data_IF_585836805376
#
_entry.id   IF_585836805376
#
_cell.length_a   1.000
_cell.length_b   1.000
_cell.length_c   1.000
_cell.angle_alpha   90.00
_cell.angle_beta   90.00
_cell.angle_gamma   90.00
#
_symmetry.space_group_name_H-M   'P 1'
#
loop_
_entity.id
_entity.type
_entity.pdbx_description
1 polymer ?
#
# COMPACT_ATOMS: atom_id res chain seq x y z
N UNK A 1 -24.55 2.41 12.10
CA UNK A 1 -24.41 0.86 11.32
C UNK A 1 -23.15 1.64 10.37
N UNK A 2 -22.15 0.57 10.35
CA UNK A 2 -21.12 0.69 9.48
C UNK A 2 -21.63 0.47 8.29
N UNK A 3 -21.24 1.86 7.45
CA UNK A 3 -21.28 1.42 5.85
C UNK A 3 -20.65 0.30 5.07
N UNK A 4 -21.16 -1.05 4.62
CA UNK A 4 -19.97 -2.15 4.46
C UNK A 4 -19.41 -1.52 3.23
N UNK A 5 -18.43 -1.50 3.20
CA UNK A 5 -17.87 -0.72 1.89
C UNK A 5 -17.45 -1.48 0.87
N UNK A 6 -18.05 -1.52 -0.40
CA UNK A 6 -17.92 -1.99 -1.47
C UNK A 6 -16.82 -1.38 -2.42
N UNK A 7 -16.43 -2.47 -3.34
CA UNK A 7 -14.99 -2.20 -4.48
C UNK A 7 -15.41 -2.93 -5.44
N UNK A 8 -14.59 -2.22 -6.68
CA UNK A 8 -14.90 -3.14 -8.30
C UNK A 8 -14.00 -4.23 -8.00
N UNK A 9 -14.55 -4.92 -8.53
CA UNK A 9 -14.12 -6.32 -9.03
C UNK A 9 -13.17 -6.13 -10.37
N UNK A 10 -12.22 -6.34 -10.54
CA UNK A 10 -11.57 -6.19 -12.06
C UNK A 10 -10.78 -7.63 -12.43
N UNK A 11 -10.58 -7.66 -13.85
CA UNK A 11 -9.86 -8.75 -14.65
C UNK A 11 -8.45 -8.64 -14.08
N UNK A 12 -7.61 -9.60 -14.55
CA UNK A 12 -5.92 -9.52 -14.27
C UNK A 12 -5.51 -7.96 -15.41
N UNK A 13 -6.43 -7.60 -15.93
CA UNK A 13 -5.88 -6.46 -16.56
C UNK A 13 -6.18 -5.13 -16.45
N UNK A 14 -7.08 -5.18 -15.04
CA UNK A 14 -7.60 -3.89 -14.60
C UNK A 14 -9.22 -3.50 -15.06
N UNK A 15 -9.53 -4.57 -15.78
CA UNK A 15 -10.76 -3.96 -16.44
C UNK A 15 -11.75 -4.08 -15.51
N UNK A 16 -12.80 -3.17 -15.26
CA UNK A 16 -13.72 -3.74 -13.88
C UNK A 16 -14.85 -4.77 -14.37
N UNK A 17 -15.13 -5.71 -13.52
CA UNK A 17 -16.50 -6.59 -13.96
C UNK A 17 -17.62 -6.95 -13.09
N UNK A 18 -17.12 -6.05 -12.01
CA UNK A 18 -18.51 -6.03 -10.91
C UNK A 18 -17.96 -5.09 -9.91
N UNK A 19 -18.95 -5.27 -8.82
CA UNK A 19 -18.48 -4.75 -7.48
C UNK A 19 -18.52 -6.35 -6.35
N UNK A 20 -17.87 -6.02 -5.41
CA UNK A 20 -17.93 -7.01 -3.94
C UNK A 20 -17.76 -5.97 -2.83
N UNK A 21 -18.65 -6.83 -1.81
CA UNK A 21 -17.67 -5.98 -0.52
C UNK A 21 -16.72 -6.68 0.34
N UNK A 22 -16.12 -5.22 0.41
CA UNK A 22 -15.03 -5.77 1.31
C UNK A 22 -14.79 -7.28 1.68
N UNK A 23 -15.24 -7.47 2.96
CA UNK A 23 -15.82 -8.89 3.66
C UNK A 23 -15.34 -10.13 2.95
N UNK A 24 -15.95 -9.84 1.72
CA UNK A 24 -16.00 -10.82 0.53
C UNK A 24 -14.57 -11.00 -0.33
N UNK A 25 -13.88 -9.62 -0.47
CA UNK A 25 -13.17 -9.50 -1.70
C UNK A 25 -11.62 -9.87 -0.71
N UNK A 26 -11.57 -9.68 0.70
CA UNK A 26 -10.63 -10.39 1.80
C UNK A 26 -10.88 -11.69 2.14
N UNK A 27 -12.02 -12.52 1.60
CA UNK A 27 -12.10 -13.67 2.01
C UNK A 27 -12.55 -14.72 0.29
N UNK A 28 -12.37 -14.25 -0.64
CA UNK A 28 -12.17 -14.88 -1.59
C UNK A 28 -11.02 -14.20 -2.76
N UNK A 29 -9.75 -14.90 -3.01
CA UNK A 29 -9.23 -15.00 -3.57
C UNK A 29 -9.32 -14.91 -5.44
N UNK A 30 -10.34 -15.55 -5.38
CA UNK A 30 -10.71 -15.55 -6.90
C UNK A 30 -11.22 -14.29 -7.37
N UNK A 31 -11.48 -12.93 -6.41
CA UNK A 31 -11.90 -11.84 -6.68
C UNK A 31 -10.94 -11.21 -6.65
N UNK A 32 -10.26 -10.13 -7.57
CA UNK A 32 -9.40 -9.54 -7.91
C UNK A 32 -9.81 -7.74 -7.67
N UNK A 33 -9.31 -7.24 -6.82
CA UNK A 33 -9.70 -5.68 -6.38
C UNK A 33 -8.31 -4.66 -6.77
N UNK A 34 -8.71 -3.15 -6.73
CA UNK A 34 -7.37 -2.50 -6.92
C UNK A 34 -7.39 -1.29 -5.84
N UNK A 35 -5.88 -1.80 -5.53
CA UNK A 35 -5.05 -1.00 -4.45
C UNK A 35 -4.43 -0.07 -4.78
N UNK A 36 -3.44 1.09 -4.14
CA UNK A 36 -2.93 1.19 -4.57
C UNK A 36 -2.00 1.66 -3.51
N UNK A 37 -0.36 1.71 -3.57
CA UNK A 37 0.82 1.47 -2.70
C UNK A 37 1.13 3.36 -3.40
N UNK A 38 2.03 3.88 -2.30
CA UNK A 38 3.12 4.42 -2.76
C UNK A 38 4.04 4.86 -1.21
N UNK A 39 4.83 4.39 -2.04
CA UNK A 39 6.89 4.68 -1.52
C UNK A 39 7.02 5.94 -0.99
N UNK A 40 7.00 6.58 -0.09
CA UNK A 40 7.67 8.21 0.35
C UNK A 40 8.67 7.90 0.29
N UNK A 41 9.72 8.41 -0.57
CA UNK A 41 10.94 8.80 -0.13
C UNK A 41 11.38 10.15 1.16
N UNK A 42 12.25 10.71 1.40
CA UNK A 42 13.04 11.73 1.79
C UNK A 42 14.02 12.25 0.87
N UNK A 43 14.49 13.54 0.99
CA UNK A 43 15.46 13.80 0.15
C UNK A 43 17.09 13.01 0.34
N UNK A 44 17.13 12.13 1.42
CA UNK A 44 18.27 11.31 1.40
C UNK A 44 17.99 10.08 0.97
N UNK A 45 17.17 9.53 -0.50
CA UNK A 45 16.61 8.45 -0.68
C UNK A 45 16.10 7.46 0.56
N UNK A 46 16.01 7.64 1.97
CA UNK A 46 15.30 6.85 2.71
C UNK A 46 14.10 6.45 2.80
N UNK A 47 13.22 5.34 2.85
CA UNK A 47 11.87 5.07 2.32
C UNK A 47 11.41 5.20 3.58
N UNK A 48 10.46 5.79 3.92
CA UNK A 48 9.55 6.01 4.96
C UNK A 48 8.56 4.35 5.48
N UNK A 49 8.78 3.96 6.02
CA UNK A 49 7.68 2.77 6.52
C UNK A 49 6.80 3.22 7.42
N UNK A 50 5.68 2.74 7.97
CA UNK A 50 4.82 2.83 8.56
C UNK A 50 4.74 1.64 9.68
N UNK A 51 4.29 1.23 10.51
CA UNK A 51 4.37 0.04 11.75
C UNK A 51 2.84 0.34 11.73
N UNK A 52 1.84 -0.38 11.83
CA UNK A 52 0.89 -1.30 11.46
C UNK A 52 -0.05 -1.30 13.60
N UNK A 53 -0.65 -1.18 13.39
CA UNK A 53 -1.48 -1.26 15.07
C UNK A 53 -1.56 -2.27 15.12
N UNK A 54 -1.76 -2.53 16.76
CA UNK A 54 -1.89 -4.04 16.85
C UNK A 54 -3.35 -4.38 16.97
N UNK A 55 -4.01 -3.16 16.49
CA UNK A 55 -5.55 -3.09 16.31
C UNK A 55 -5.96 -3.44 15.08
N UNK A 56 -5.52 -3.86 14.26
CA UNK A 56 -5.28 -3.89 12.79
C UNK A 56 -5.38 -5.62 12.67
N UNK A 57 -6.42 -5.80 11.50
CA UNK A 57 -7.07 -7.06 11.13
C UNK A 57 -5.70 -8.51 10.67
N UNK A 58 -5.27 -7.50 9.53
CA UNK A 58 -3.58 -7.81 8.86
C UNK A 58 -2.22 -7.32 9.47
N UNK A 59 -1.62 -8.27 9.54
CA UNK A 59 0.13 -7.92 9.86
C UNK A 59 -0.07 -6.74 10.91
N UNK A 60 -0.70 -6.85 12.31
CA UNK A 60 -0.18 -6.41 13.54
C UNK A 60 1.16 -6.08 13.92
N UNK A 61 1.22 -4.59 14.07
CA UNK A 61 2.32 -4.51 14.57
C UNK A 61 3.76 -4.70 13.34
N UNK A 62 3.51 -5.40 12.47
CA UNK A 62 4.63 -4.56 11.40
C UNK A 62 4.60 -3.41 10.63
N UNK A 63 5.77 -3.51 10.57
CA UNK A 63 6.28 -2.51 9.51
C UNK A 63 5.79 -2.89 7.85
N UNK A 64 5.33 -1.84 7.44
CA UNK A 64 4.66 -2.48 6.36
C UNK A 64 4.92 -0.84 4.91
N UNK A 65 4.79 -0.75 3.55
CA UNK A 65 4.68 0.33 3.14
C UNK A 65 4.50 1.66 3.41
N UNK A 66 4.45 2.33 2.78
CA UNK A 66 4.83 3.78 3.64
C UNK A 66 3.24 4.32 3.59
N UNK A 67 2.06 3.96 1.93
CA UNK A 67 0.46 4.02 2.28
C UNK A 67 0.21 3.18 1.41
N UNK A 68 -0.97 2.30 1.68
CA UNK A 68 -1.76 1.52 1.22
C UNK A 68 -3.27 1.87 1.51
N UNK A 69 -3.94 1.78 0.25
CA UNK A 69 -5.23 1.97 0.29
C UNK A 69 -6.09 1.23 -0.76
N UNK A 70 -7.37 1.37 -0.62
CA UNK A 70 -8.06 0.73 -1.82
C UNK A 70 -8.59 1.96 -2.36
N UNK A 71 -8.37 1.19 -4.30
CA UNK A 71 -9.23 2.54 -5.21
C UNK A 71 -11.22 2.01 -5.40
N UNK A 72 -11.09 3.14 -4.44
CA UNK A 72 -13.03 3.75 -4.45
C UNK A 72 -13.36 3.43 -5.77
N UNK A 73 -14.92 3.12 -6.01
CA UNK A 73 -15.80 3.07 -6.85
C UNK A 73 -15.66 3.99 -7.98
N UNK A 74 -15.35 3.90 -9.38
CA UNK A 74 -15.22 5.42 -10.06
C UNK A 74 -14.28 5.83 -10.13
N UNK A 75 -13.08 5.77 -9.02
CA UNK A 75 -12.18 6.61 -8.93
C UNK A 75 -10.79 5.93 -9.40
N UNK A 76 -9.92 6.75 -10.13
CA UNK A 76 -8.80 6.65 -10.39
C UNK A 76 -7.59 6.40 -9.73
N UNK A 77 -6.94 5.90 -10.33
CA UNK A 77 -5.51 5.03 -9.50
C UNK A 77 -4.50 6.22 -9.02
N UNK A 78 -4.39 7.30 -9.36
CA UNK A 78 -3.47 8.57 -8.61
C UNK A 78 -4.30 9.60 -7.86
N UNK A 79 -6.00 9.39 -8.30
CA UNK A 79 -6.60 10.26 -7.50
C UNK A 79 -6.50 9.28 -5.61
N UNK A 80 -6.77 8.11 -5.88
CA UNK A 80 -6.35 7.32 -5.17
C UNK A 80 -5.41 7.07 -4.00
N UNK A 81 -4.40 7.09 -4.65
CA UNK A 81 -2.84 7.98 -4.34
C UNK A 81 -3.05 8.94 -3.40
N UNK A 82 -2.58 10.00 -3.87
CA UNK A 82 -3.30 11.06 -3.40
C UNK A 82 -4.03 11.10 -2.05
N UNK A 83 -5.69 10.39 -2.08
CA UNK A 83 -6.07 10.70 -1.10
C UNK A 83 -5.82 9.62 0.23
N UNK A 84 -5.52 8.62 -0.12
CA UNK A 84 -4.51 7.81 0.88
C UNK A 84 -3.31 8.13 1.78
N UNK A 85 -2.52 9.25 0.54
CA UNK A 85 -1.54 9.90 1.56
C UNK A 85 -1.94 10.91 2.58
N UNK A 86 -3.02 12.21 1.60
CA UNK A 86 -3.59 12.38 2.87
C UNK A 86 -4.29 12.01 4.12
N UNK A 87 -5.13 10.69 3.75
CA UNK A 87 -5.70 10.47 4.77
C UNK A 87 -4.72 9.58 6.18
N UNK A 88 -3.72 8.78 5.38
CA UNK A 88 -2.63 8.04 5.87
C UNK A 88 -1.81 9.03 7.15
N UNK A 89 -1.10 9.70 6.16
CA UNK A 89 0.00 10.33 6.38
C UNK A 89 0.02 12.03 6.65
N UNK A 90 -1.50 12.38 6.27
CA UNK A 90 -1.44 14.12 6.47
C UNK A 90 -0.39 15.03 5.01
N UNK A 91 -0.22 14.05 3.72
CA UNK A 91 0.25 14.55 3.36
C UNK A 91 -0.58 15.35 2.18
N UNK A 92 -0.14 16.44 1.59
CA UNK A 92 -0.85 16.88 0.50
C UNK A 92 -0.21 18.23 -0.29
N UNK A 93 -0.19 18.32 -1.52
CA UNK A 93 0.17 18.80 -2.34
C UNK A 93 1.44 18.31 -3.09
N UNK A 94 1.91 17.07 -2.67
CA UNK A 94 2.42 16.28 -3.53
C UNK A 94 2.59 15.67 -5.00
N UNK A 95 3.62 15.79 -5.80
CA UNK A 95 3.47 15.03 -6.92
C UNK A 95 3.94 13.70 -6.65
N UNK A 96 3.00 12.64 -7.06
CA UNK A 96 3.09 11.12 -7.26
C UNK A 96 3.82 10.60 -9.14
N UNK A 97 4.48 9.78 -9.10
CA UNK A 97 5.19 8.90 -9.82
C UNK A 97 4.59 7.78 -10.29
N UNK A 98 3.81 7.51 -11.09
CA UNK A 98 3.54 5.65 -11.27
C UNK A 98 4.49 4.98 -11.64
N UNK A 99 4.85 3.86 -10.93
CA UNK A 99 5.92 2.84 -11.35
C UNK A 99 5.75 1.84 -11.81
N UNK A 100 4.78 0.94 -11.23
CA UNK A 100 3.88 -0.63 -12.14
C UNK A 100 2.89 -0.95 -11.82
N UNK A 101 2.27 -1.62 -12.05
CA UNK A 101 1.42 -2.59 -11.34
C UNK A 101 1.90 -4.00 -11.08
N UNK A 102 1.23 -5.09 -10.11
CA UNK A 102 1.51 -6.30 -10.41
C UNK A 102 0.22 -7.02 -9.49
N UNK A 103 0.44 -8.14 -9.65
CA UNK A 103 -0.71 -8.82 -8.87
C UNK A 103 -0.08 -9.66 -7.46
N UNK A 104 -0.87 -9.35 -6.82
CA UNK A 104 -0.18 -9.72 -5.51
C UNK A 104 -1.44 -10.61 -5.05
N UNK A 105 -1.17 -12.01 -4.29
CA UNK A 105 -2.36 -12.66 -4.29
C UNK A 105 -1.26 -13.82 -2.97
N UNK A 106 -2.37 -14.11 -1.89
CA UNK A 106 -2.27 -15.02 -1.03
C UNK A 106 -3.93 -16.34 -0.31
N UNK A 107 -4.04 -16.31 0.49
CA UNK A 107 -4.57 -17.57 0.97
C UNK A 107 -6.23 -16.60 1.03
N UNK A 108 -6.71 -15.20 1.06
CA UNK A 108 -7.77 -14.61 1.15
C UNK A 108 -7.43 -13.48 0.36
N UNK A 109 -6.97 -13.21 -0.39
CA UNK A 109 -7.12 -12.03 -1.18
C UNK A 109 -6.33 -11.78 -1.98
N UNK A 110 -6.87 -11.45 -3.57
CA UNK A 110 -5.91 -10.94 -4.96
C UNK A 110 -5.96 -9.17 -5.21
N UNK A 111 -5.34 -8.95 -5.00
CA UNK A 111 -5.15 -7.76 -5.09
C UNK A 111 -4.38 -7.35 -6.75
N UNK A 112 -4.75 -6.49 -7.67
CA UNK A 112 -4.17 -5.54 -8.41
C UNK A 112 -3.46 -4.18 -8.06
N UNK A 113 -2.07 -4.34 -7.47
CA UNK A 113 -1.69 -3.45 -7.37
C UNK A 113 -1.02 -2.07 -7.92
N UNK A 114 -1.27 -0.90 -8.08
CA UNK A 114 -1.00 0.34 -8.90
C UNK A 114 0.34 0.82 -7.60
N UNK A 115 1.46 0.93 -7.48
CA UNK A 115 3.03 1.45 -7.02
C UNK A 115 3.00 3.01 -8.26
N UNK A 116 3.01 3.63 -6.89
CA UNK A 116 4.02 5.33 -6.90
C UNK A 116 4.89 5.44 -6.19
N UNK A 117 5.77 6.36 -6.91
CA UNK A 117 6.85 7.47 -5.39
C UNK A 117 5.84 8.62 -5.13
N UNK A 118 6.50 9.07 -4.35
CA UNK A 118 6.50 10.48 -4.07
C UNK A 118 7.90 10.91 -3.11
N UNK A 119 8.21 12.11 -3.10
CA UNK A 119 9.22 12.82 -1.93
C UNK A 119 8.41 13.83 -1.11
N UNK A 120 8.84 13.21 0.03
CA UNK A 120 8.40 14.26 1.10
C UNK A 120 8.94 13.34 2.84
N UNK A 121 10.01 14.75 3.49
CA UNK A 121 10.44 14.42 4.44
C UNK A 121 9.58 14.69 6.01
N UNK A 122 7.92 15.10 5.87
CA UNK A 122 7.78 15.34 7.05
C UNK A 122 7.11 16.61 7.16
N UNK A 123 6.49 17.24 8.05
CA UNK A 123 6.06 16.56 9.37
C UNK A 123 4.59 15.65 8.45
N UNK A 124 4.46 13.83 9.64
CA UNK A 124 3.41 13.57 9.14
C UNK A 124 2.14 13.53 9.96
N UNK A 125 1.19 13.46 9.92
CA UNK A 125 -0.10 13.04 10.72
C UNK A 125 -0.75 12.03 10.49
N UNK A 126 -1.34 11.37 11.42
CA UNK A 126 -1.57 10.17 11.17
C UNK A 126 -2.08 9.35 12.28
N UNK A 127 -3.44 8.38 12.32
CA UNK A 127 -4.04 7.95 13.20
C UNK A 127 -3.53 7.31 13.98
N UNK A 128 -2.90 7.48 15.48
CA UNK A 128 -2.61 6.22 15.79
C UNK A 128 -3.48 4.78 16.24
N UNK A 129 -4.84 5.06 16.10
CA UNK A 129 -5.24 3.31 16.36
C UNK A 129 -5.09 2.51 14.88
N UNK A 130 -4.86 3.07 13.82
CA UNK A 130 -4.16 2.77 12.33
C UNK A 130 -2.69 2.58 12.71
N UNK A 131 -2.16 3.32 12.73
CA UNK A 131 -0.38 3.37 12.75
C UNK A 131 0.09 3.95 13.82
N UNK A 132 0.80 3.32 14.43
CA UNK A 132 1.75 2.81 15.54
C UNK A 132 2.63 3.77 15.50
N UNK A 133 3.23 3.62 14.07
CA UNK A 133 4.72 4.40 14.19
C UNK A 133 5.11 4.37 12.87
N UNK A 134 5.69 5.78 12.50
CA UNK A 134 6.16 5.89 11.18
C UNK A 134 7.95 6.51 11.35
N UNK A 135 8.57 5.24 10.20
CA UNK A 135 9.66 5.58 10.21
C UNK A 135 10.62 5.58 9.17
N UNK A 136 12.07 6.30 8.66
CA UNK A 136 12.63 6.41 7.65
C UNK A 136 13.72 5.21 8.01
N UNK A 137 13.55 4.21 6.38
CA UNK A 137 15.00 3.38 6.47
C UNK A 137 15.40 3.55 5.26
N UNK A 138 16.86 2.93 5.53
CA UNK A 138 17.30 2.90 4.53
C UNK A 138 17.52 1.28 3.74
N UNK A 139 17.84 0.90 2.55
CA UNK A 139 17.29 0.00 1.59
C UNK A 139 18.53 -0.80 2.36
N UNK A 140 19.34 -0.70 2.80
CA UNK A 140 20.32 -1.98 3.87
C UNK A 140 19.48 -2.20 4.83
N UNK A 141 19.35 -1.38 5.83
CA UNK A 141 18.56 -1.71 7.07
C UNK A 141 17.22 -2.42 6.50
N UNK A 142 16.27 -2.46 5.65
CA UNK A 142 15.36 -2.81 4.64
C UNK A 142 15.65 -4.18 4.23
N UNK A 143 16.85 -4.29 3.79
CA UNK A 143 17.44 -6.00 3.51
C UNK A 143 17.59 -7.06 4.78
N UNK A 144 18.30 -6.18 5.64
CA UNK A 144 18.69 -7.17 6.67
C UNK A 144 17.36 -7.48 7.21
N UNK A 145 16.30 -6.59 7.51
CA UNK A 145 14.87 -7.04 8.14
C UNK A 145 13.85 -8.35 7.45
N UNK A 146 14.44 -8.10 5.73
CA UNK A 146 12.88 -9.09 5.29
C UNK A 146 12.34 -10.25 5.43
N UNK A 147 13.49 -10.84 6.12
CA UNK A 147 13.43 -11.83 6.57
C UNK A 147 13.00 -12.68 8.38
N UNK A 148 12.93 -11.41 9.01
CA UNK A 148 12.67 -10.89 10.63
C UNK A 148 11.74 -11.59 11.14
N UNK A 149 10.44 -11.14 10.32
CA UNK A 149 8.91 -11.42 10.45
C UNK A 149 8.66 -10.18 10.84
N UNK A 150 8.97 -9.13 11.01
CA UNK A 150 8.87 -8.10 11.72
C UNK A 150 8.08 -6.61 10.53
N UNK A 151 8.13 -7.81 9.20
CA UNK A 151 7.60 -6.67 7.86
C UNK A 151 6.90 -7.56 7.33
N UNK A 152 5.69 -6.88 6.93
CA UNK A 152 4.70 -7.49 6.21
C UNK A 152 4.85 -8.28 5.26
N UNK A 153 4.27 -9.33 4.56
CA UNK A 153 4.37 -10.17 3.31
C UNK A 153 4.03 -9.23 2.14
N UNK A 154 3.34 -8.41 2.51
CA UNK A 154 2.74 -7.32 1.59
C UNK A 154 4.10 -6.27 0.61
N UNK A 155 4.77 -5.71 2.14
CA UNK A 155 5.60 -5.09 1.62
C UNK A 155 6.78 -5.71 1.26
N UNK A 156 7.17 -7.02 1.97
CA UNK A 156 8.64 -7.76 1.39
C UNK A 156 8.41 -7.88 -0.24
N UNK A 157 7.29 -8.39 -0.63
CA UNK A 157 6.72 -8.78 -2.47
C UNK A 157 6.89 -7.25 -3.26
N UNK A 158 6.40 -5.53 -2.64
CA UNK A 158 6.32 -4.81 -3.02
C UNK A 158 8.25 -4.54 -3.27
N UNK A 159 8.95 -4.39 -1.94
CA UNK A 159 10.39 -3.98 -1.90
C UNK A 159 11.36 -5.20 -2.74
N UNK A 160 10.83 -6.16 -3.08
CA UNK A 160 11.67 -6.80 -3.81
C UNK A 160 11.30 -6.40 -5.51
N UNK A 161 9.86 -6.64 -5.94
CA UNK A 161 9.63 -5.62 -7.01
C UNK A 161 10.48 -4.81 -7.10
N UNK A 162 10.13 -3.11 -6.54
CA UNK A 162 11.13 -2.35 -6.11
C UNK A 162 12.61 -2.20 -6.63
N UNK A 163 13.12 -3.26 -5.67
CA UNK A 163 14.29 -3.63 -6.37
C UNK A 163 14.99 -4.01 -7.80
N UNK A 164 14.06 -4.73 -8.29
CA UNK A 164 14.19 -5.43 -9.57
C UNK A 164 13.85 -4.07 -10.87
N UNK A 165 12.47 -3.12 -10.47
CA UNK A 165 12.66 -1.90 -11.21
C UNK A 165 13.83 -1.28 -11.13
N UNK A 166 13.94 -0.54 -9.75
CA UNK A 166 15.02 0.06 -10.04
C UNK A 166 16.70 -0.56 -10.91
N UNK A 167 16.93 -1.98 -10.71
CA UNK A 167 17.87 -2.19 -11.21
C UNK A 167 17.32 -2.11 -12.98
N UNK A 168 16.50 -1.77 -13.52
CA UNK A 168 16.21 -1.48 -15.29
C UNK A 168 16.71 -0.64 -15.41
N UNK A 169 16.71 0.63 -14.91
CA UNK A 169 16.81 1.93 -15.17
C UNK A 169 18.45 2.29 -14.82
#
# INVERSE_FOLDING_TARGET
MHQEESFEVVDPNGKVIGTARRAELHSNPSLIHRVVHVLVFNLQDLLLLQRRSHNKDTAPGKWDTSVGGHVDIGEDIRSAALRELREELGIEGCSVNFLYDYLFSNRQETELVSTFTCVHSGPFRFNREEIAAVRFWSIDEINVQLDSGKISDHFVEEFRRYGKFRCRR
#
